data_IF_449048741352
#
_entry.id   IF_449048741352
#
_cell.length_a   1.000
_cell.length_b   1.000
_cell.length_c   1.000
_cell.angle_alpha   90.00
_cell.angle_beta   90.00
_cell.angle_gamma   90.00
#
_symmetry.space_group_name_H-M   'P 1'
#
loop_
_entity.id
_entity.type
_entity.pdbx_description
1 polymer ?
#
# COMPACT_ATOMS: atom_id res chain seq x y z
N UNK A 1 -10.00 -23.72 -13.72
CA UNK A 1 -8.77 -22.75 -14.62
C UNK A 1 -10.02 -22.09 -15.42
N UNK A 2 -10.63 -22.19 -16.36
CA UNK A 2 -11.79 -21.56 -17.29
C UNK A 2 -12.73 -20.33 -16.46
N UNK A 3 -13.57 -21.37 -15.54
CA UNK A 3 -14.66 -20.92 -14.84
C UNK A 3 -14.03 -19.30 -14.31
N UNK A 4 -12.83 -19.71 -13.64
CA UNK A 4 -12.51 -18.51 -12.52
C UNK A 4 -11.91 -17.26 -14.06
N UNK A 5 -11.08 -17.39 -14.83
CA UNK A 5 -10.63 -16.75 -15.38
C UNK A 5 -11.24 -16.02 -15.94
N UNK A 6 -13.34 -16.45 -16.92
CA UNK A 6 -14.15 -16.19 -17.14
C UNK A 6 -14.80 -15.28 -16.19
N UNK A 7 -14.77 -15.13 -14.93
CA UNK A 7 -15.02 -14.80 -13.67
C UNK A 7 -14.70 -13.20 -13.01
N UNK A 8 -12.81 -13.41 -13.26
CA UNK A 8 -12.17 -12.40 -13.34
C UNK A 8 -11.84 -11.23 -14.29
N UNK A 9 -12.14 -12.17 -15.93
CA UNK A 9 -12.84 -11.01 -16.96
C UNK A 9 -14.20 -9.88 -16.71
N UNK A 10 -15.29 -10.99 -16.23
CA UNK A 10 -16.09 -10.12 -15.53
C UNK A 10 -16.14 -9.25 -14.64
N UNK A 11 -15.63 -9.26 -14.00
CA UNK A 11 -15.54 -8.18 -12.66
C UNK A 11 -15.03 -6.98 -13.27
N UNK A 12 -13.82 -6.88 -14.31
CA UNK A 12 -12.69 -5.94 -14.61
C UNK A 12 -13.69 -5.32 -15.44
N UNK A 13 -14.35 -6.04 -16.32
CA UNK A 13 -15.31 -5.54 -17.63
C UNK A 13 -16.98 -4.91 -16.66
N UNK A 14 -16.82 -4.98 -15.66
CA UNK A 14 -18.19 -4.24 -15.04
C UNK A 14 -17.59 -3.29 -14.09
N UNK A 15 -16.10 -3.35 -13.94
CA UNK A 15 -15.83 -2.22 -13.35
C UNK A 15 -15.51 -0.90 -14.07
N UNK A 16 -14.90 -0.96 -15.61
CA UNK A 16 -14.78 -0.50 -16.88
C UNK A 16 -16.02 0.27 -17.53
N UNK A 17 -16.85 -0.93 -17.40
CA UNK A 17 -18.35 -0.18 -17.87
C UNK A 17 -19.30 0.65 -16.77
N UNK A 18 -18.97 0.85 -15.59
CA UNK A 18 -19.23 1.47 -14.10
C UNK A 18 -18.70 2.45 -14.91
N UNK A 19 -17.41 2.64 -14.71
CA UNK A 19 -17.04 3.78 -14.51
C UNK A 19 -17.02 4.95 -15.74
N UNK A 20 -17.41 3.93 -16.67
CA UNK A 20 -17.42 4.63 -18.64
C UNK A 20 -18.82 5.52 -18.02
N UNK A 21 -19.71 4.83 -17.10
CA UNK A 21 -21.02 5.61 -17.32
C UNK A 21 -20.55 7.31 -16.54
N UNK A 22 -20.14 7.18 -15.63
CA UNK A 22 -19.51 8.20 -14.66
C UNK A 22 -18.74 9.32 -15.38
N UNK A 23 -18.22 8.87 -16.25
CA UNK A 23 -17.05 9.72 -17.20
C UNK A 23 -17.69 10.44 -18.53
N UNK A 24 -19.62 10.34 -18.71
CA UNK A 24 -20.47 10.81 -19.59
C UNK A 24 -19.77 12.22 -20.17
N UNK A 25 -20.03 13.28 -18.78
CA UNK A 25 -19.91 14.61 -18.97
C UNK A 25 -18.80 14.94 -18.02
N UNK A 26 -18.01 14.49 -17.51
CA UNK A 26 -17.11 14.55 -16.76
C UNK A 26 -15.25 13.79 -17.98
N UNK A 27 -14.55 15.04 -16.43
CA UNK A 27 -13.07 13.98 -17.01
C UNK A 27 -12.57 12.52 -16.66
N UNK A 28 -12.41 11.71 -17.33
CA UNK A 28 -11.89 10.46 -16.39
C UNK A 28 -10.92 10.46 -15.28
N UNK A 29 -9.99 10.85 -15.88
CA UNK A 29 -8.91 11.28 -14.32
C UNK A 29 -9.49 12.13 -13.18
N UNK A 30 -10.07 13.53 -13.45
CA UNK A 30 -11.09 13.64 -12.20
C UNK A 30 -12.23 12.65 -11.72
N UNK A 31 -12.79 12.04 -12.43
CA UNK A 31 -13.69 11.21 -11.86
C UNK A 31 -12.92 9.87 -10.96
N UNK A 32 -11.84 9.22 -12.00
CA UNK A 32 -11.11 8.53 -11.14
C UNK A 32 -10.28 8.98 -9.67
N UNK A 33 -9.81 10.42 -9.76
CA UNK A 33 -9.52 10.88 -8.58
C UNK A 33 -10.15 10.54 -7.42
N UNK A 34 -11.53 11.33 -7.83
CA UNK A 34 -12.82 11.28 -6.82
C UNK A 34 -13.57 9.83 -5.91
N UNK A 35 -13.32 9.08 -7.03
CA UNK A 35 -13.65 7.83 -6.72
C UNK A 35 -12.57 7.55 -5.50
N UNK A 36 -11.20 7.26 -6.18
CA UNK A 36 -10.02 6.72 -5.27
C UNK A 36 -9.72 7.14 -4.13
N UNK A 37 -9.98 8.79 -4.26
CA UNK A 37 -9.64 9.92 -2.72
C UNK A 37 -11.00 9.55 -1.63
N UNK A 38 -12.84 9.17 -2.21
CA UNK A 38 -13.66 8.62 -1.23
C UNK A 38 -12.91 7.67 -0.58
N UNK A 39 -12.94 6.34 -2.22
CA UNK A 39 -12.91 5.23 -0.95
C UNK A 39 -12.00 5.08 0.08
N UNK A 40 -10.63 5.80 -0.01
CA UNK A 40 -9.25 5.96 0.58
C UNK A 40 -9.87 6.09 2.10
N UNK A 41 -10.73 7.70 1.94
CA UNK A 41 -11.23 8.08 3.02
C UNK A 41 -11.99 7.20 3.69
N UNK A 42 -12.71 6.88 3.33
CA UNK A 42 -14.13 5.56 3.72
C UNK A 42 -13.18 4.58 4.68
N UNK A 43 -12.51 3.95 3.96
CA UNK A 43 -11.58 3.21 4.66
C UNK A 43 -10.63 3.42 6.01
N UNK A 44 -10.08 4.63 5.58
CA UNK A 44 -9.34 5.29 6.65
C UNK A 44 -10.29 5.95 8.23
N UNK A 45 -11.14 6.06 7.47
CA UNK A 45 -11.86 6.62 8.84
C UNK A 45 -12.76 5.46 9.81
N UNK A 46 -12.72 4.10 9.05
CA UNK A 46 -13.36 3.42 10.00
C UNK A 46 -12.34 2.99 11.20
N UNK A 47 -10.81 3.05 10.53
CA UNK A 47 -9.63 2.94 11.49
C UNK A 47 -8.82 3.60 12.24
N UNK A 48 -8.68 5.09 11.51
CA UNK A 48 -8.04 6.37 12.05
C UNK A 48 -8.63 7.36 12.29
N UNK A 49 -9.27 7.29 13.30
CA UNK A 49 -10.44 8.43 14.30
C UNK A 49 -9.46 9.42 14.79
N UNK A 50 -7.66 9.83 14.67
CA UNK A 50 -7.44 10.55 15.34
C UNK A 50 -8.07 12.02 15.07
N UNK A 51 -8.21 12.99 15.69
CA UNK A 51 -8.95 14.11 15.06
C UNK A 51 -8.19 15.22 14.12
N UNK A 52 -6.82 14.90 13.76
CA UNK A 52 -6.62 15.37 12.99
C UNK A 52 -6.46 14.91 11.54
N UNK A 53 -6.37 13.49 11.55
CA UNK A 53 -6.64 12.74 10.06
C UNK A 53 -8.29 13.17 9.47
N UNK A 54 -8.73 12.38 10.78
CA UNK A 54 -10.26 12.32 10.90
C UNK A 54 -11.25 13.00 10.00
N UNK A 55 -11.24 14.94 10.82
CA UNK A 55 -11.97 15.59 9.88
C UNK A 55 -12.01 16.11 9.07
N UNK A 56 -10.36 16.14 8.63
CA UNK A 56 -9.74 16.15 7.28
C UNK A 56 -10.28 15.33 6.05
N UNK A 57 -10.07 14.24 6.09
CA UNK A 57 -10.79 13.25 5.00
C UNK A 57 -12.23 13.41 5.54
N UNK A 58 -12.85 13.07 6.53
CA UNK A 58 -14.43 13.64 6.31
C UNK A 58 -14.63 14.62 4.73
N UNK A 59 -13.77 16.12 5.53
CA UNK A 59 -14.31 17.22 4.55
C UNK A 59 -14.10 17.02 3.19
N UNK A 60 -12.84 15.88 3.03
CA UNK A 60 -12.69 15.85 1.21
C UNK A 60 -13.53 14.87 1.02
N UNK A 61 -13.72 13.37 1.70
CA UNK A 61 -14.99 12.50 1.59
C UNK A 61 -15.80 13.34 1.09
N UNK A 62 -16.90 14.06 1.64
CA UNK A 62 -17.78 15.03 1.71
C UNK A 62 -17.54 15.78 -0.09
N UNK A 63 -16.51 16.89 -0.01
CA UNK A 63 -16.39 17.04 -1.50
C UNK A 63 -16.04 16.05 -2.92
N UNK A 64 -15.85 15.15 -2.19
CA UNK A 64 -15.72 13.95 -3.64
C UNK A 64 -17.52 13.50 -3.92
N UNK A 65 -18.07 13.15 -2.29
CA UNK A 65 -19.16 12.71 -2.75
C UNK A 65 -20.30 13.74 -3.75
N UNK A 66 -19.84 15.29 -3.13
CA UNK A 66 -20.73 16.19 -4.00
C UNK A 66 -20.60 16.20 -5.96
N UNK A 67 -18.90 16.01 -6.11
CA UNK A 67 -18.92 15.59 -7.41
C UNK A 67 -19.15 14.74 -7.89
N UNK A 68 -18.84 13.40 -7.47
CA UNK A 68 -19.36 12.47 -7.95
C UNK A 68 -20.93 12.53 -8.24
N UNK A 69 -21.55 12.91 -7.23
CA UNK A 69 -23.19 13.13 -7.42
C UNK A 69 -24.44 12.18 -6.57
N UNK A 70 -23.28 10.93 -5.43
CA UNK A 70 -24.27 10.39 -4.97
C UNK A 70 -22.80 9.65 -4.39
N UNK A 71 -23.40 9.20 -2.97
CA UNK A 71 -23.05 8.21 -2.18
C UNK A 71 -22.62 6.70 -2.33
N UNK A 72 -24.02 6.37 -3.41
CA UNK A 72 -24.21 5.08 -4.08
C UNK A 72 -22.39 4.75 -4.94
N UNK A 73 -22.23 5.59 -5.86
CA UNK A 73 -21.09 5.42 -6.44
C UNK A 73 -19.70 5.06 -5.90
N UNK A 74 -19.27 5.39 -5.14
CA UNK A 74 -17.51 5.08 -4.77
C UNK A 74 -18.17 3.44 -4.07
N UNK A 75 -19.52 3.86 -3.25
CA UNK A 75 -20.05 2.50 -2.47
C UNK A 75 -19.91 1.15 -3.24
N UNK A 76 -20.71 1.16 -4.63
CA UNK A 76 -20.55 0.54 -5.84
C UNK A 76 -19.24 0.01 -6.52
N UNK A 77 -18.08 0.96 -6.91
CA UNK A 77 -17.04 0.81 -7.30
C UNK A 77 -16.34 0.00 -6.32
N UNK A 78 -16.84 0.57 -4.76
CA UNK A 78 -15.99 -1.18 -3.78
C UNK A 78 -15.95 -2.01 -3.80
N UNK A 79 -17.43 -2.26 -4.26
CA UNK A 79 -18.05 -3.71 -3.81
C UNK A 79 -17.04 -4.33 -4.81
N UNK A 80 -17.11 -4.13 -5.95
CA UNK A 80 -16.37 -4.10 -7.54
C UNK A 80 -14.76 -4.91 -7.23
N UNK A 81 -14.47 -3.89 -6.71
CA UNK A 81 -12.98 -3.89 -6.68
C UNK A 81 -12.80 -5.26 -5.16
N UNK A 82 -13.67 -5.08 -4.22
CA UNK A 82 -13.67 -6.29 -3.11
C UNK A 82 -13.95 -7.69 -3.50
N UNK A 83 -14.82 -7.27 -5.06
CA UNK A 83 -15.17 -8.74 -5.13
C UNK A 83 -13.75 -9.36 -6.25
N UNK A 84 -13.24 -8.49 -6.90
CA UNK A 84 -12.14 -8.74 -7.92
C UNK A 84 -10.91 -9.30 -6.97
N UNK A 85 -10.91 -8.98 -5.74
CA UNK A 85 -9.38 -8.87 -5.18
C UNK A 85 -9.98 -10.19 -4.44
N UNK A 86 -11.27 -10.58 -3.84
CA UNK A 86 -11.38 -11.83 -2.90
C UNK A 86 -11.36 -12.66 -4.18
N UNK A 87 -11.88 -12.76 -5.29
CA UNK A 87 -11.63 -13.42 -6.71
C UNK A 87 -9.95 -14.17 -7.16
N UNK A 88 -9.30 -13.02 -6.95
CA UNK A 88 -8.13 -13.16 -7.15
C UNK A 88 -7.18 -12.44 -6.09
N UNK A 89 -6.73 -12.32 -5.35
CA UNK A 89 -5.64 -11.54 -4.93
C UNK A 89 -4.54 -11.39 -4.85
N UNK A 90 -3.88 -12.38 -6.24
CA UNK A 90 -2.79 -12.40 -6.39
C UNK A 90 -2.68 -11.39 -8.27
N UNK A 91 -3.17 -10.42 -7.84
CA UNK A 91 -3.16 -9.42 -8.90
C UNK A 91 -3.34 -7.64 -8.86
N UNK A 92 -2.50 -7.11 -9.56
CA UNK A 92 -2.86 -5.22 -9.34
C UNK A 92 -3.81 -4.81 -10.26
N UNK A 93 -5.34 -5.07 -9.27
CA UNK A 93 -6.54 -4.62 -9.87
C UNK A 93 -6.62 -3.37 -10.19
N UNK A 94 -6.34 -2.54 -9.65
CA UNK A 94 -6.81 -0.60 -9.98
C UNK A 94 -5.12 -0.33 -10.51
N UNK A 95 -4.28 -0.95 -10.40
CA UNK A 95 -3.10 -0.26 -11.19
C UNK A 95 -3.41 -1.05 -12.93
N UNK A 96 -4.14 -2.31 -13.46
CA UNK A 96 -4.45 -2.72 -14.45
C UNK A 96 -5.72 -1.77 -14.96
N UNK A 97 -6.14 -1.33 -14.15
CA UNK A 97 -8.14 -0.73 -14.66
C UNK A 97 -7.69 0.87 -15.09
N UNK A 98 -6.57 1.49 -14.33
CA UNK A 98 -5.82 2.87 -14.33
C UNK A 98 -4.61 2.59 -15.67
N UNK A 99 -4.47 1.78 -15.74
CA UNK A 99 -3.60 1.53 -16.96
C UNK A 99 -4.72 1.08 -18.52
N UNK A 100 -5.82 0.63 -18.90
CA UNK A 100 -6.71 0.08 -19.40
C UNK A 100 -7.56 1.43 -20.50
N UNK A 101 -7.43 2.37 -18.50
CA UNK A 101 -8.61 3.90 -19.10
C UNK A 101 -7.44 4.81 -19.62
N UNK A 102 -6.23 4.52 -19.63
CA UNK A 102 -5.24 5.52 -20.73
C UNK A 102 -5.49 6.73 -19.11
N UNK A 103 -5.21 6.40 -17.93
CA UNK A 103 -5.27 7.51 -16.88
C UNK A 103 -3.72 8.18 -16.38
N UNK A 104 -3.25 7.40 -16.84
CA UNK A 104 -1.36 7.25 -16.88
C UNK A 104 -1.05 8.70 -17.29
N UNK A 105 -0.51 9.90 -16.63
CA UNK A 105 0.14 10.92 -17.48
C UNK A 105 1.13 10.00 -18.40
N UNK A 106 1.00 9.80 -19.45
CA UNK A 106 2.02 10.05 -20.56
C UNK A 106 3.21 11.17 -20.74
N UNK A 107 3.07 12.40 -20.43
CA UNK A 107 4.11 13.25 -20.25
C UNK A 107 4.73 12.88 -18.78
N UNK A 108 4.47 12.22 -17.92
CA UNK A 108 5.03 11.47 -16.60
C UNK A 108 5.96 10.41 -16.46
N UNK A 109 5.58 9.72 -17.57
CA UNK A 109 6.46 8.42 -18.24
C UNK A 109 5.89 7.38 -16.72
N UNK A 110 4.85 7.48 -16.15
CA UNK A 110 4.30 6.74 -15.60
C UNK A 110 3.92 5.29 -15.96
N UNK A 111 4.60 4.27 -16.01
CA UNK A 111 4.02 2.90 -15.95
C UNK A 111 4.21 2.01 -15.02
N UNK A 112 3.21 1.20 -15.13
CA UNK A 112 3.42 0.45 -14.05
C UNK A 112 3.84 -0.94 -13.74
N UNK A 113 4.97 -1.77 -13.11
CA UNK A 113 5.43 -2.84 -12.94
C UNK A 113 4.23 -3.94 -13.01
N UNK A 114 4.51 -4.92 -14.48
CA UNK A 114 3.20 -5.73 -14.79
C UNK A 114 3.37 -6.62 -13.48
N UNK A 115 2.40 -7.27 -12.75
CA UNK A 115 2.14 -8.03 -11.79
C UNK A 115 3.22 -8.77 -11.86
N UNK A 116 3.25 -9.67 -12.57
CA UNK A 116 3.84 -10.99 -12.90
C UNK A 116 5.48 -10.91 -12.90
N UNK A 117 6.01 -9.91 -12.68
CA UNK A 117 7.50 -9.25 -12.77
C UNK A 117 7.52 -8.96 -11.29
N UNK A 118 6.67 -8.25 -10.69
CA UNK A 118 6.75 -8.21 -9.28
C UNK A 118 6.39 -9.41 -8.34
N UNK A 119 6.01 -10.02 -9.26
CA UNK A 119 5.57 -11.66 -8.08
C UNK A 119 6.95 -12.47 -8.57
N UNK A 120 7.79 -12.34 -9.56
CA UNK A 120 9.07 -13.19 -9.87
C UNK A 120 10.15 -12.59 -8.79
N UNK A 121 9.88 -11.21 -9.05
CA UNK A 121 11.01 -10.58 -8.07
C UNK A 121 10.90 -10.74 -6.44
N UNK A 122 9.52 -10.57 -5.66
CA UNK A 122 9.04 -11.34 -4.59
C UNK A 122 9.65 -12.48 -4.05
N UNK A 123 9.73 -13.65 -4.89
CA UNK A 123 9.94 -14.59 -5.04
C UNK A 123 11.22 -15.30 -4.87
N UNK A 124 12.07 -14.12 -5.49
CA UNK A 124 13.61 -14.59 -5.77
C UNK A 124 14.28 -13.50 -3.90
N UNK A 125 13.14 -12.65 -3.63
CA UNK A 125 13.90 -11.85 -2.58
C UNK A 125 13.43 -12.41 -0.92
N UNK A 126 12.57 -13.14 -1.09
CA UNK A 126 11.91 -13.82 0.44
C UNK A 126 12.92 -14.60 0.58
N UNK A 127 13.60 -15.03 0.63
CA UNK A 127 14.73 -16.28 1.08
C UNK A 127 15.13 -16.07 2.40
N UNK A 128 15.50 -15.53 3.27
CA UNK A 128 15.77 -15.30 5.32
C UNK A 128 14.82 -14.87 5.55
N UNK A 129 13.29 -14.89 5.43
CA UNK A 129 11.99 -14.28 6.19
C UNK A 129 11.85 -14.99 7.60
N UNK A 130 11.87 -16.60 7.27
CA UNK A 130 11.93 -17.53 8.36
C UNK A 130 12.83 -17.10 9.82
N UNK A 131 14.06 -16.31 9.75
CA UNK A 131 15.15 -16.11 10.39
C UNK A 131 14.88 -14.73 10.85
N UNK A 132 14.29 -14.06 10.13
CA UNK A 132 13.88 -12.41 10.88
C UNK A 132 12.30 -12.61 11.56
N UNK A 133 11.73 -13.44 11.22
CA UNK A 133 9.98 -13.59 12.38
C UNK A 133 10.32 -14.41 12.91
N UNK A 134 11.18 -15.52 13.06
CA UNK A 134 12.26 -15.98 14.47
C UNK A 134 12.84 -15.20 15.49
N UNK A 135 13.55 -14.01 15.03
CA UNK A 135 14.35 -13.25 15.76
C UNK A 135 13.22 -12.12 16.27
N UNK A 136 12.46 -11.44 15.80
CA UNK A 136 11.69 -10.33 15.70
C UNK A 136 10.39 -10.42 15.87
N UNK A 137 9.79 -11.51 15.54
CA UNK A 137 8.27 -11.82 15.72
C UNK A 137 7.53 -11.06 14.75
N UNK A 138 8.16 -10.24 13.72
CA UNK A 138 7.85 -9.52 11.87
C UNK A 138 9.28 -8.96 11.44
N UNK A 139 8.76 -9.06 10.33
CA UNK A 139 9.44 -8.10 9.07
C UNK A 139 9.10 -6.96 8.56
N UNK A 140 9.68 -6.19 7.88
CA UNK A 140 9.09 -5.04 7.43
C UNK A 140 9.24 -5.16 6.01
N UNK A 141 8.60 -4.87 5.20
CA UNK A 141 8.69 -4.77 3.55
C UNK A 141 8.64 -3.50 3.04
N UNK A 142 9.36 -2.40 2.55
CA UNK A 142 9.31 -1.01 2.23
C UNK A 142 9.14 -1.36 0.18
N UNK A 143 8.40 -0.39 0.29
CA UNK A 143 9.08 0.19 -1.55
C UNK A 143 8.50 1.69 -1.52
N UNK A 144 9.30 2.11 -2.09
CA UNK A 144 9.94 3.76 -2.10
C UNK A 144 9.49 4.28 -2.82
N UNK A 145 8.79 3.72 -4.02
CA UNK A 145 8.03 4.21 -5.06
C UNK A 145 6.67 3.47 -5.57
N UNK A 146 6.15 2.95 -4.71
CA UNK A 146 5.03 2.00 -4.90
C UNK A 146 4.26 1.76 -5.66
N UNK A 147 3.61 2.98 -6.58
CA UNK A 147 2.33 3.19 -7.37
C UNK A 147 1.68 2.55 -7.02
N UNK A 148 0.72 1.71 -7.53
CA UNK A 148 -0.66 1.20 -6.96
C UNK A 148 -0.53 0.06 -6.00
N UNK A 149 0.50 -0.22 -5.85
CA UNK A 149 1.70 -1.24 -4.79
C UNK A 149 1.36 -2.70 -5.65
N UNK A 150 1.44 -3.00 -6.65
CA UNK A 150 1.70 -4.53 -7.17
C UNK A 150 2.75 -5.30 -6.69
N UNK A 151 4.12 -4.63 -5.90
CA UNK A 151 4.91 -5.10 -5.77
C UNK A 151 4.67 -5.57 -4.38
N UNK A 152 4.14 -4.73 -3.19
CA UNK A 152 3.69 -5.31 -2.07
C UNK A 152 2.80 -6.37 -2.14
N UNK A 153 1.90 -6.34 -2.75
CA UNK A 153 0.59 -7.17 -3.09
C UNK A 153 1.50 -8.87 -3.84
N UNK A 154 2.55 -8.64 -4.83
CA UNK A 154 3.05 -9.69 -4.78
C UNK A 154 3.75 -10.25 -3.62
N UNK A 155 4.12 -9.33 -2.84
CA UNK A 155 5.34 -9.82 -1.50
C UNK A 155 4.27 -10.74 -0.60
N UNK A 156 2.65 -9.64 0.02
CA UNK A 156 1.72 -10.49 0.91
C UNK A 156 1.52 -11.66 0.32
N UNK A 157 1.39 -12.39 -1.01
CA UNK A 157 0.91 -13.19 -1.42
C UNK A 157 1.98 -14.36 -1.25
N UNK A 158 3.35 -13.74 -1.66
CA UNK A 158 4.40 -14.62 -1.51
C UNK A 158 4.76 -15.13 -0.19
N UNK A 159 4.59 -14.12 0.77
CA UNK A 159 4.40 -14.91 2.05
C UNK A 159 3.23 -15.62 2.41
N UNK A 160 2.37 -15.59 1.90
CA UNK A 160 1.20 -16.55 1.75
C UNK A 160 1.45 -17.98 1.39
N UNK A 161 2.16 -18.00 0.51
CA UNK A 161 2.97 -18.66 0.06
C UNK A 161 3.80 -19.79 0.55
N UNK A 162 5.02 -19.18 1.22
CA UNK A 162 5.96 -19.64 2.09
C UNK A 162 5.18 -20.11 3.38
N UNK A 163 3.66 -20.08 3.65
CA UNK A 163 3.05 -20.07 4.72
C UNK A 163 2.93 -19.39 5.91
N UNK A 164 3.57 -17.90 5.44
CA UNK A 164 3.50 -16.97 6.51
C UNK A 164 2.59 -16.44 6.60
N UNK A 165 1.79 -16.17 7.71
CA UNK A 165 0.49 -15.02 8.03
C UNK A 165 1.20 -14.01 7.88
N UNK A 166 1.30 -12.96 6.34
CA UNK A 166 1.44 -11.90 6.63
C UNK A 166 0.79 -10.54 6.91
N UNK A 167 -0.69 -10.61 7.64
CA UNK A 167 -1.55 -10.05 8.42
C UNK A 167 -0.31 -9.70 9.61
N UNK A 168 -0.25 -10.96 10.38
CA UNK A 168 0.52 -10.82 12.01
C UNK A 168 1.94 -10.75 11.77
N UNK A 169 2.71 -10.77 10.55
CA UNK A 169 4.05 -10.69 10.70
C UNK A 169 5.01 -9.64 9.61
N UNK A 170 4.34 -9.01 8.83
CA UNK A 170 4.52 -8.45 7.89
C UNK A 170 3.72 -7.22 8.18
N UNK A 171 5.09 -5.92 8.10
CA UNK A 171 4.55 -4.29 8.20
C UNK A 171 5.07 -3.72 6.70
N UNK A 172 4.23 -3.41 5.67
CA UNK A 172 4.14 -3.14 4.52
C UNK A 172 4.42 -1.05 4.82
N UNK A 173 5.64 -1.02 3.95
CA UNK A 173 5.86 0.65 4.38
C UNK A 173 5.80 0.52 2.35
N UNK A 174 4.97 1.48 2.41
CA UNK A 174 4.89 2.35 1.19
C UNK A 174 5.05 3.60 0.76
N UNK A 175 5.47 4.28 -0.22
CA UNK A 175 5.79 5.44 -0.45
C UNK A 175 5.19 5.76 -1.65
N UNK A 176 4.86 7.03 -2.48
CA UNK A 176 4.90 7.18 -3.62
C UNK A 176 4.71 8.92 -3.55
N UNK A 177 5.43 9.82 -4.78
CA UNK A 177 5.00 10.95 -4.70
C UNK A 177 3.48 11.67 -5.29
N UNK A 178 3.18 10.12 -6.15
CA UNK A 178 1.61 10.84 -6.82
C UNK A 178 0.66 10.43 -5.45
N UNK A 179 -0.09 11.17 -5.25
CA UNK A 179 -1.14 11.17 -4.33
C UNK A 179 -2.19 10.23 -4.86
N UNK A 180 -2.57 9.97 -6.02
CA UNK A 180 -3.78 9.05 -6.17
C UNK A 180 -3.38 7.51 -6.62
N UNK A 181 -2.12 7.61 -7.00
CA UNK A 181 -1.60 6.31 -7.37
C UNK A 181 -0.88 5.56 -5.52
N UNK A 182 -0.43 6.38 -4.45
CA UNK A 182 -0.77 6.25 -3.33
C UNK A 182 -1.53 5.74 -2.75
N UNK A 183 -3.04 6.14 -3.33
CA UNK A 183 -4.24 5.67 -2.81
C UNK A 183 -5.05 4.50 -2.90
N UNK A 184 -4.22 4.51 -4.25
CA UNK A 184 -4.44 3.00 -4.96
C UNK A 184 -4.29 2.05 -4.26
N UNK A 185 -2.51 1.90 -4.32
CA UNK A 185 -2.25 1.08 -2.84
C UNK A 185 -2.39 0.79 -1.88
N UNK A 186 -3.02 1.98 -1.18
CA UNK A 186 -3.67 1.86 0.14
C UNK A 186 -4.82 1.19 0.60
N UNK A 187 -5.92 1.19 -0.86
CA UNK A 187 -6.90 0.70 -1.23
C UNK A 187 -6.71 -1.08 -1.09
N UNK A 188 -6.08 -1.11 -2.04
CA UNK A 188 -5.95 -2.59 -2.73
C UNK A 188 -4.92 -3.17 -1.20
N UNK A 189 -3.88 -2.54 -0.54
CA UNK A 189 -3.42 -3.40 0.56
C UNK A 189 -3.87 -3.39 1.57
N UNK A 190 -5.11 -2.39 2.35
CA UNK A 190 -6.55 -2.36 3.33
C UNK A 190 -6.97 -3.60 2.62
N UNK A 191 -7.20 -3.91 1.57
CA UNK A 191 -8.84 -4.56 1.37
C UNK A 191 -8.25 -6.00 1.59
N UNK A 192 -7.07 -6.76 1.12
CA UNK A 192 -6.44 -7.05 1.43
C UNK A 192 -5.80 -8.04 2.84
N UNK A 193 -6.07 -6.85 3.96
CA UNK A 193 -5.33 -6.84 5.15
C UNK A 193 -3.66 -6.83 5.27
N UNK A 194 -3.20 -6.02 4.93
CA UNK A 194 -1.97 -6.10 4.74
C UNK A 194 -1.81 -4.94 6.03
N UNK A 195 -1.02 -5.41 7.02
CA UNK A 195 -0.68 -4.00 7.86
C UNK A 195 0.59 -3.42 7.64
N UNK A 196 0.01 -1.94 8.25
CA UNK A 196 1.51 -1.13 7.63
C UNK A 196 0.52 0.32 7.37
N UNK A 197 1.58 1.03 6.28
CA UNK A 197 0.91 2.94 5.84
C UNK A 197 1.45 3.10 4.44
N UNK A 198 0.54 4.06 3.85
CA UNK A 198 1.31 4.66 2.63
C UNK A 198 1.62 5.76 3.15
N UNK A 199 3.26 6.62 2.86
CA UNK A 199 3.49 7.95 2.97
C UNK A 199 3.00 8.54 1.20
N UNK A 200 2.29 9.59 0.90
CA UNK A 200 2.48 10.35 -0.11
C UNK A 200 3.41 11.39 0.27
N UNK A 201 4.54 11.13 -0.20
CA UNK A 201 5.52 12.27 -0.28
C UNK A 201 6.80 11.71 -1.32
N UNK A 202 7.34 12.70 -1.80
CA UNK A 202 8.88 12.58 -2.68
C UNK A 202 9.57 12.13 -1.91
N UNK A 203 10.07 10.05 -2.07
CA UNK A 203 10.85 9.72 -1.18
C UNK A 203 12.31 10.24 -1.42
N UNK A 204 12.88 10.45 -2.11
CA UNK A 204 14.09 11.42 -2.36
C UNK A 204 14.48 13.00 -1.43
N UNK A 205 13.40 13.91 -1.89
CA UNK A 205 13.54 15.39 -1.03
C UNK A 205 12.70 14.80 0.62
N UNK A 206 12.15 14.27 0.44
CA UNK A 206 11.52 14.26 1.74
C UNK A 206 10.93 12.67 2.13
N UNK A 207 11.87 11.73 2.42
CA UNK A 207 11.76 10.42 3.11
C UNK A 207 10.56 10.29 4.01
N UNK A 208 10.61 8.78 4.22
CA UNK A 208 9.92 8.63 5.52
C UNK A 208 10.95 8.50 6.13
N UNK A 209 10.96 8.58 7.55
CA UNK A 209 11.66 8.73 8.85
C UNK A 209 10.98 7.62 10.03
N UNK A 210 11.90 7.53 10.96
CA UNK A 210 11.54 7.13 12.21
C UNK A 210 11.55 5.39 12.08
N UNK A 211 11.00 4.97 13.17
CA UNK A 211 11.07 3.17 13.58
C UNK A 211 9.52 2.91 13.01
N UNK A 212 9.53 1.82 11.95
CA UNK A 212 8.60 1.00 11.45
C UNK A 212 6.97 0.93 12.00
N UNK A 213 7.53 0.73 13.35
CA UNK A 213 5.94 0.62 14.02
C UNK A 213 5.78 1.95 14.40
N UNK A 214 6.51 3.26 14.54
CA UNK A 214 6.73 4.68 14.80
C UNK A 214 6.32 5.53 13.84
N UNK A 215 6.34 5.69 12.70
CA UNK A 215 6.78 6.34 11.36
C UNK A 215 6.76 7.63 12.14
N UNK A 216 7.58 8.33 11.58
CA UNK A 216 7.38 9.92 12.56
C UNK A 216 7.08 10.97 10.72
N UNK A 217 5.64 11.28 10.88
CA UNK A 217 5.24 12.24 9.35
C UNK A 217 5.92 13.31 10.20
N UNK A 218 6.08 14.13 8.82
CA UNK A 218 6.91 15.49 8.63
C UNK A 218 5.58 16.14 8.35
N UNK A 219 6.23 17.64 7.84
CA UNK A 219 5.89 18.67 6.49
C UNK A 219 5.71 18.09 5.69
N UNK A 220 4.49 18.25 4.85
CA UNK A 220 4.45 17.70 3.65
C UNK A 220 4.49 16.25 2.85
N UNK A 221 4.36 15.38 4.05
CA UNK A 221 3.77 14.03 4.33
C UNK A 221 2.46 14.35 4.57
N UNK A 222 1.70 13.12 3.90
CA UNK A 222 0.23 12.21 4.04
C UNK A 222 0.61 11.00 5.06
N UNK A 223 0.26 10.32 5.50
CA UNK A 223 0.68 9.15 6.19
C UNK A 223 -1.43 8.26 5.91
N UNK A 224 -1.12 7.08 5.49
CA UNK A 224 -2.24 6.86 5.29
C UNK A 224 -2.51 5.75 6.32
N UNK A 225 -3.11 5.07 7.27
CA UNK A 225 -2.42 3.67 8.25
C UNK A 225 -3.54 3.16 7.54
N UNK A 226 -3.12 1.56 7.48
CA UNK A 226 -4.05 0.47 6.78
C UNK A 226 -4.74 -0.29 7.85
N UNK A 227 -6.03 -0.66 7.87
CA UNK A 227 -6.89 -0.82 9.24
C UNK A 227 -6.18 -1.65 10.08
N UNK A 228 -5.48 -2.81 9.33
CA UNK A 228 -4.97 -4.09 9.73
C UNK A 228 -3.78 -3.53 10.70
N UNK A 229 -2.91 -2.66 10.67
CA UNK A 229 -2.25 -1.85 11.22
C UNK A 229 -2.49 -1.39 12.95
N UNK A 230 -3.42 -0.95 12.99
CA UNK A 230 -4.97 -0.85 14.33
C UNK A 230 -5.22 -2.25 14.74
N UNK A 231 -4.44 -3.35 14.17
CA UNK A 231 -5.15 -4.42 14.88
C UNK A 231 -4.52 -4.69 16.46
N UNK A 232 -4.78 -6.14 17.62
CA UNK A 232 -4.85 -5.81 18.58
C UNK A 232 -2.92 -6.37 18.27
N UNK A 233 -2.56 -7.51 17.86
CA UNK A 233 -1.15 -7.49 17.80
C UNK A 233 -0.35 -6.63 17.45
N UNK A 234 -0.46 -5.69 16.32
CA UNK A 234 0.52 -5.09 16.09
C UNK A 234 0.46 -3.49 17.06
N UNK A 235 -0.85 -3.40 17.45
CA UNK A 235 -0.76 -2.73 19.03
C UNK A 235 -0.15 -3.09 20.16
N UNK A 236 -0.13 -4.53 20.69
CA UNK A 236 0.68 -4.48 21.67
C UNK A 236 2.29 -4.84 21.31
N UNK A 237 2.62 -5.13 19.84
CA UNK A 237 3.75 -5.18 19.57
C UNK A 237 4.58 -3.56 19.82
N UNK A 238 3.61 -2.38 19.23
CA UNK A 238 3.95 -1.10 19.58
C UNK A 238 3.83 -0.62 21.30
N UNK A 239 3.46 -1.56 22.03
CA UNK A 239 3.80 -1.13 23.63
C UNK A 239 4.81 -2.00 23.95
N UNK A 240 4.86 -3.39 23.36
CA UNK A 240 5.94 -3.64 23.73
C UNK A 240 7.89 -3.14 23.60
N UNK A 241 7.35 -2.58 22.20
CA UNK A 241 8.70 -1.62 22.00
C UNK A 241 8.94 -0.65 22.83
N UNK A 242 7.83 -0.07 22.95
CA UNK A 242 7.99 1.48 23.70
C UNK A 242 8.26 1.46 24.96
N UNK A 243 7.84 0.14 25.49
CA UNK A 243 9.11 -0.53 27.36
C UNK A 243 9.56 -1.13 27.15
N UNK A 244 9.99 -1.68 26.15
CA UNK A 244 11.58 -2.22 26.23
C UNK A 244 12.82 -0.95 26.28
N UNK A 245 12.25 0.06 25.36
CA UNK A 245 12.53 1.21 25.48
C UNK A 245 13.27 1.86 26.32
N UNK A 246 12.40 1.80 27.88
CA UNK A 246 12.65 2.09 29.16
C UNK A 246 13.01 1.47 30.10
N UNK A 247 13.39 0.11 29.79
CA UNK A 247 14.33 -1.08 29.91
C UNK A 247 15.91 -0.75 29.70
N UNK A 248 15.95 -0.19 28.87
CA UNK A 248 17.59 -0.50 28.42
C UNK A 248 18.28 0.99 28.13
N UNK A 249 19.59 0.99 28.97
CA UNK A 249 20.32 2.28 28.74
C UNK A 249 20.31 2.63 27.30
N UNK A 250 20.63 4.01 27.22
CA UNK A 250 20.98 4.87 25.64
C UNK A 250 21.97 4.15 25.11
N UNK A 251 21.30 3.15 23.99
CA UNK A 251 22.45 2.84 22.89
C UNK A 251 21.73 3.89 21.62
N UNK A 252 22.71 4.79 21.52
CA UNK A 252 22.92 5.73 20.35
C UNK A 252 22.43 5.43 19.20
N UNK A 253 21.65 6.72 18.75
CA UNK A 253 21.03 7.12 17.43
C UNK A 253 21.75 5.82 16.19
N UNK A 254 22.55 5.22 16.36
CA UNK A 254 23.38 4.82 15.24
C UNK A 254 22.33 3.20 14.20
N UNK A 255 21.77 2.77 15.26
CA UNK A 255 21.22 1.56 14.82
C UNK A 255 19.81 1.76 14.52
N UNK A 256 19.28 2.14 13.94
CA UNK A 256 17.65 2.73 13.69
C UNK A 256 17.76 2.56 12.20
N UNK A 257 18.89 2.71 11.41
CA UNK A 257 18.96 2.86 9.99
C UNK A 257 19.29 1.48 9.75
N UNK A 258 19.35 0.66 10.09
CA UNK A 258 19.71 -0.76 9.55
C UNK A 258 18.83 -1.99 9.54
N UNK A 259 17.02 -1.66 10.08
CA UNK A 259 15.96 -2.29 10.45
C UNK A 259 15.31 -2.61 8.63
N UNK A 260 15.36 -1.91 7.93
CA UNK A 260 14.45 -1.93 6.89
C UNK A 260 14.80 -2.50 5.83
N UNK A 261 14.34 -3.54 5.31
CA UNK A 261 14.09 -4.82 4.46
C UNK A 261 13.76 -4.35 3.15
N UNK A 262 14.84 -3.42 2.33
CA UNK A 262 14.50 -3.36 1.14
C UNK A 262 14.25 -4.06 0.11
N UNK A 263 13.11 -4.66 -0.53
CA UNK A 263 12.31 -5.50 -1.38
C UNK A 263 13.71 -5.00 -2.18
N UNK A 264 13.97 -3.58 -3.05
CA UNK A 264 14.53 -3.53 -4.71
C UNK A 264 15.77 -2.86 -4.66
N UNK A 265 16.03 -2.07 -3.08
CA UNK A 265 17.54 -1.29 -3.21
C UNK A 265 18.47 -2.10 -1.70
N UNK A 266 19.16 -2.90 -1.55
CA UNK A 266 20.03 -2.66 -0.83
C UNK A 266 21.39 -2.37 -1.21
N UNK A 267 21.83 -0.87 -1.02
CA UNK A 267 23.16 -0.13 -1.58
C UNK A 267 24.27 -0.75 -0.44
N UNK A 268 23.82 -1.24 0.66
CA UNK A 268 25.35 -1.58 1.89
C UNK A 268 25.96 -2.29 0.87
N UNK A 269 24.99 -3.64 -0.07
CA UNK A 269 25.86 -4.65 -0.34
C UNK A 269 27.26 -4.31 -1.53
N UNK A 270 27.02 -3.37 -1.79
CA UNK A 270 28.29 -2.91 -2.94
C UNK A 270 29.65 -2.81 -2.81
N UNK A 271 29.89 -2.43 -1.20
CA UNK A 271 31.64 -1.82 -0.96
C UNK A 271 32.22 -3.09 -0.68
N UNK A 272 31.78 -4.03 -0.36
CA UNK A 272 32.30 -5.45 -0.54
C UNK A 272 32.84 -6.21 -1.87
N UNK A 273 32.20 -6.22 -2.72
CA UNK A 273 32.47 -6.80 -4.04
C UNK A 273 33.36 -6.21 -4.95
N UNK A 274 33.94 -4.96 -4.68
CA UNK A 274 35.05 -4.14 -5.16
C UNK A 274 36.40 -4.17 -4.64
N UNK A 275 36.42 -4.40 -3.24
CA UNK A 275 37.83 -4.41 -2.50
C UNK A 275 38.95 -5.52 -2.21
N UNK A 276 39.11 -6.12 -3.88
CA UNK A 276 40.41 -7.22 -4.01
C UNK A 276 40.20 -7.07 -5.19
N UNK A 277 40.54 -6.41 -6.12
CA UNK A 277 41.13 -7.11 -7.05
C UNK A 277 42.39 -5.89 -7.77
#
# INVERSE_FOLDING_TARGET
MVKQSEAIQGTEKEFLNEFHKLCYSRSSWQVWADLMTAIACSISNVADRSPEHYESREKEYAQCIERLGSVEIPAKMLAIIVEALERNPEQDFLGEMYMQLNLGNHWKGQFFTPYCVCKMMSEITCEDVDNHIEKQGYLSICDPACGAGATLIAAANTMKKCKHNFQNHVVFVAQDIDRITGMMCYIQLSLLGCAGYVCIANTITNPLTGHVLFPNEKEGQELWYMPMFQNQIWTWRRLFQSMGGLGGTATTEKTVEKEHFYMFFDFDKKEEAYGNR
#
